data_IF_822857671489
#
_entry.id   IF_822857671489
#
_cell.length_a   1.000
_cell.length_b   1.000
_cell.length_c   1.000
_cell.angle_alpha   90.00
_cell.angle_beta   90.00
_cell.angle_gamma   90.00
#
_symmetry.space_group_name_H-M   'P 1'
#
loop_
_entity.id
_entity.type
_entity.pdbx_description
1 polymer ?
#
# COMPACT_ATOMS: atom_id res chain seq x y z
N UNK A 1 0.83 5.43 -16.95
CA UNK A 1 0.66 4.60 -16.08
C UNK A 1 1.21 3.12 -16.27
N UNK A 2 2.06 2.24 -15.84
CA UNK A 2 2.72 1.61 -16.05
C UNK A 2 2.11 0.21 -16.38
N UNK A 3 0.99 0.31 -15.97
CA UNK A 3 0.10 -1.29 -16.14
C UNK A 3 -1.33 -0.65 -16.99
N UNK A 4 -1.74 -1.63 -17.91
CA UNK A 4 -3.02 -1.62 -18.04
C UNK A 4 -4.26 -1.30 -16.70
N UNK A 5 -5.39 -1.38 -16.66
CA UNK A 5 -6.36 -1.10 -15.66
C UNK A 5 -6.78 -2.07 -15.25
N UNK A 6 -7.10 -1.72 -13.85
CA UNK A 6 -7.71 -3.36 -13.25
C UNK A 6 -8.37 -4.31 -13.97
N UNK A 7 -9.77 -3.75 -14.79
CA UNK A 7 -10.59 -4.15 -15.36
C UNK A 7 -9.91 -4.98 -16.59
N UNK A 8 -8.70 -4.76 -17.06
CA UNK A 8 -8.26 -5.81 -18.14
C UNK A 8 -7.37 -6.70 -17.21
N UNK A 9 -6.81 -6.87 -16.12
CA UNK A 9 -5.90 -7.29 -15.74
C UNK A 9 -6.13 -8.08 -14.61
N UNK A 10 -7.24 -7.92 -13.78
CA UNK A 10 -7.89 -8.24 -12.60
C UNK A 10 -7.01 -8.81 -11.31
N UNK A 11 -5.58 -8.15 -11.21
CA UNK A 11 -4.61 -7.85 -10.72
C UNK A 11 -4.19 -6.22 -10.02
N UNK A 12 -3.74 -6.84 -8.67
CA UNK A 12 -3.36 -5.41 -8.07
C UNK A 12 -1.71 -5.54 -7.78
N UNK A 13 -0.95 -4.71 -7.46
CA UNK A 13 0.83 -4.48 -7.48
C UNK A 13 0.61 -4.55 -6.12
N UNK A 14 1.65 -5.64 -5.57
CA UNK A 14 2.35 -5.45 -3.98
C UNK A 14 3.67 -5.51 -4.45
N UNK A 15 4.25 -4.72 -3.64
CA UNK A 15 5.92 -4.10 -3.70
C UNK A 15 6.35 -4.95 -2.40
N UNK A 16 7.21 -6.18 -2.93
CA UNK A 16 8.61 -6.76 -1.78
C UNK A 16 9.75 -6.81 -1.75
N UNK A 17 10.31 -6.71 -0.58
CA UNK A 17 12.00 -6.87 -0.75
C UNK A 17 12.13 -8.36 -1.39
N UNK A 18 13.39 -7.95 -1.84
CA UNK A 18 13.87 -9.64 -2.77
C UNK A 18 14.64 -10.39 -2.03
N UNK A 19 14.97 -9.74 -0.69
CA UNK A 19 15.18 -11.05 0.49
C UNK A 19 13.76 -11.88 0.96
N UNK A 20 12.75 -11.01 0.77
CA UNK A 20 11.30 -12.13 1.29
C UNK A 20 10.49 -12.74 0.01
N UNK A 21 11.04 -12.02 -1.12
CA UNK A 21 10.61 -12.81 -2.51
C UNK A 21 9.95 -14.63 -2.12
N UNK A 22 11.66 -15.21 -1.67
CA UNK A 22 11.24 -16.56 -1.91
C UNK A 22 9.96 -17.50 -0.27
N UNK A 23 10.16 -16.02 0.57
CA UNK A 23 8.97 -16.74 1.62
C UNK A 23 7.55 -16.91 1.14
N UNK A 24 7.31 -15.08 0.42
CA UNK A 24 6.04 -14.93 -0.45
C UNK A 24 5.78 -15.78 -1.17
N UNK A 25 6.41 -16.22 -2.10
CA UNK A 25 6.69 -17.35 -3.68
C UNK A 25 6.14 -18.33 -2.89
N UNK A 26 6.67 -18.99 -1.48
CA UNK A 26 6.43 -20.01 -1.18
C UNK A 26 5.15 -20.17 -0.22
N UNK A 27 4.73 -19.15 0.79
CA UNK A 27 3.69 -19.34 1.92
C UNK A 27 2.68 -18.47 1.60
N UNK A 28 2.68 -17.52 0.64
CA UNK A 28 1.75 -16.19 0.65
C UNK A 28 1.92 -14.96 1.27
N UNK A 29 1.01 -14.01 1.38
CA UNK A 29 1.45 -12.55 1.78
C UNK A 29 0.02 -12.80 3.14
N UNK A 30 0.51 -12.08 4.46
CA UNK A 30 -0.15 -11.99 5.14
C UNK A 30 -0.02 -10.93 6.00
N UNK A 31 -0.75 -10.08 6.66
CA UNK A 31 -0.61 -8.88 7.11
C UNK A 31 0.45 -8.70 8.25
N UNK A 32 0.81 -9.80 8.99
CA UNK A 32 1.89 -10.18 10.24
C UNK A 32 3.03 -10.68 9.53
N UNK A 33 3.37 -11.07 8.61
CA UNK A 33 4.35 -11.64 8.13
C UNK A 33 5.67 -10.67 8.52
N UNK A 34 5.91 -9.46 8.00
CA UNK A 34 7.00 -8.26 8.73
C UNK A 34 7.47 -8.16 9.45
N UNK A 35 8.42 -8.54 10.20
CA UNK A 35 8.95 -7.83 11.76
C UNK A 35 9.20 -6.32 11.55
N UNK A 36 9.65 -5.76 10.53
CA UNK A 36 9.51 -4.54 10.07
C UNK A 36 8.15 -3.99 10.37
N UNK A 37 7.20 -4.03 10.41
CA UNK A 37 5.67 -3.85 10.28
C UNK A 37 5.64 -3.54 11.85
N UNK A 38 5.92 -4.49 12.61
CA UNK A 38 5.57 -4.51 14.31
C UNK A 38 6.10 -3.08 14.92
N UNK A 39 7.52 -3.04 14.71
CA UNK A 39 8.55 -1.99 14.93
C UNK A 39 8.53 -0.99 14.15
N UNK A 40 7.85 -0.85 13.23
CA UNK A 40 7.91 0.51 12.36
C UNK A 40 6.30 1.33 12.15
N UNK A 41 5.21 0.45 11.98
CA UNK A 41 4.16 1.34 11.37
C UNK A 41 3.02 0.50 11.62
N UNK A 42 3.16 -0.07 13.12
CA UNK A 42 1.61 -0.35 13.77
C UNK A 42 1.03 0.25 14.75
N UNK A 43 1.93 1.27 15.59
CA UNK A 43 1.12 2.54 15.84
C UNK A 43 0.52 3.52 15.14
N UNK A 44 1.70 3.64 14.01
CA UNK A 44 1.49 4.72 12.96
C UNK A 44 -0.11 4.20 12.48
N UNK A 45 -0.44 3.06 12.11
CA UNK A 45 -1.68 2.80 11.28
C UNK A 45 -2.49 2.37 12.67
N UNK A 46 -2.69 2.23 13.41
CA UNK A 46 -3.23 1.99 15.08
C UNK A 46 -4.36 3.74 14.83
N UNK A 47 -3.19 4.49 14.86
CA UNK A 47 -3.82 6.15 15.13
C UNK A 47 -5.04 6.34 13.87
N UNK A 48 -4.22 5.85 12.61
CA UNK A 48 -5.02 5.99 11.48
C UNK A 48 -6.45 5.58 11.48
N UNK A 49 -6.45 4.23 12.36
CA UNK A 49 -7.68 3.17 12.43
C UNK A 49 -8.08 3.80 13.69
N UNK A 50 -7.92 4.65 14.91
CA UNK A 50 -8.56 5.53 15.86
C UNK A 50 -9.14 6.18 15.01
N UNK A 51 -8.94 7.00 13.85
CA UNK A 51 -9.64 8.12 13.09
C UNK A 51 -11.04 7.62 12.22
N UNK A 52 -11.09 6.15 11.81
CA UNK A 52 -12.31 5.67 11.06
C UNK A 52 -13.41 6.31 11.72
N UNK A 53 -14.22 6.83 10.78
CA UNK A 53 -15.73 6.99 10.89
C UNK A 53 -16.50 5.90 10.77
N UNK A 54 -17.73 5.69 11.44
CA UNK A 54 -18.91 5.12 11.47
C UNK A 54 -19.51 4.34 10.23
N UNK A 55 -19.22 5.22 9.15
CA UNK A 55 -19.56 4.67 7.77
C UNK A 55 -18.79 3.98 7.08
N UNK A 56 -16.87 3.33 7.90
CA UNK A 56 -16.28 2.45 6.86
C UNK A 56 -16.82 1.18 8.06
N UNK A 57 -16.64 -0.02 6.95
CA UNK A 57 -17.05 -1.48 8.14
C UNK A 57 -16.17 -1.68 8.94
N UNK A 58 -16.18 -2.31 10.13
CA UNK A 58 -15.66 -2.66 10.88
C UNK A 58 -14.75 -3.75 10.79
N UNK A 59 -14.52 -4.50 9.84
CA UNK A 59 -13.74 -5.37 9.06
C UNK A 59 -12.52 -4.84 8.11
N UNK A 60 -12.60 -3.50 7.81
CA UNK A 60 -11.80 -2.64 6.85
C UNK A 60 -11.02 -2.15 8.68
N UNK A 61 -9.74 -2.75 8.29
CA UNK A 61 -8.91 -2.64 9.59
C UNK A 61 -7.57 -1.92 8.87
N UNK A 62 -6.84 -1.07 8.65
CA UNK A 62 -5.47 -0.57 8.17
C UNK A 62 -4.51 -1.34 8.39
N UNK A 63 -4.37 -1.70 9.94
CA UNK A 63 -3.53 -2.13 10.98
C UNK A 63 -3.52 -3.62 10.44
N UNK A 64 -4.32 -4.57 9.45
CA UNK A 64 -4.46 -5.39 9.56
C UNK A 64 -4.63 -5.72 7.77
N UNK A 65 -3.85 -5.00 7.00
CA UNK A 65 -4.14 -5.04 5.79
C UNK A 65 -3.01 -5.31 4.92
N UNK A 66 -2.72 -5.90 3.95
CA UNK A 66 -1.58 -5.83 2.70
C UNK A 66 -2.09 -4.57 1.79
N UNK A 67 -0.74 -3.89 2.22
CA UNK A 67 -0.60 -2.84 0.73
C UNK A 67 -0.39 -3.09 -0.45
N UNK A 68 -1.28 -3.23 -1.36
CA UNK A 68 -1.09 -2.97 -2.88
C UNK A 68 -1.42 -1.51 -3.20
N UNK A 69 -1.10 -1.77 -4.50
CA UNK A 69 -1.45 -0.26 -5.40
C UNK A 69 -2.45 -1.30 -7.14
N UNK A 70 -3.59 0.11 -7.49
CA UNK A 70 -3.80 0.02 -8.21
C UNK A 70 -2.98 -0.09 -9.19
N UNK A 71 -2.16 0.49 -9.94
CA UNK A 71 -0.99 0.89 -10.71
C UNK A 71 0.17 1.83 -10.22
N UNK A 72 1.03 2.56 -10.91
CA UNK A 72 1.71 3.06 -10.46
C UNK A 72 2.01 4.16 -11.59
N UNK A 73 2.41 5.47 -11.77
CA UNK A 73 2.95 6.36 -12.86
C UNK A 73 3.89 6.09 -13.32
N UNK A 74 4.16 6.55 -14.51
CA UNK A 74 5.45 6.13 -15.51
C UNK A 74 6.42 6.67 -14.86
N UNK A 75 6.33 8.14 -13.87
CA UNK A 75 7.21 8.44 -13.50
C UNK A 75 7.60 7.98 -11.93
N UNK A 76 7.03 7.35 -11.48
CA UNK A 76 7.23 6.28 -10.14
C UNK A 76 7.96 5.89 -9.86
N UNK A 77 8.95 6.21 -8.69
CA UNK A 77 10.26 5.90 -8.71
C UNK A 77 10.66 4.69 -6.92
N UNK A 78 10.56 3.75 -7.86
CA UNK A 78 10.73 2.25 -7.03
C UNK A 78 11.74 2.34 -5.72
N UNK A 79 11.65 1.74 -5.06
CA UNK A 79 13.20 1.95 -4.00
C UNK A 79 13.90 0.23 -4.54
N UNK A 80 15.10 0.98 -4.66
CA UNK A 80 16.09 -0.54 -5.28
C UNK A 80 15.94 -1.97 -4.62
N UNK A 81 16.25 -2.91 -4.74
CA UNK A 81 16.20 -4.81 -4.33
C UNK A 81 15.11 -4.49 -3.96
N UNK A 82 13.38 -4.66 -4.80
CA UNK A 82 12.23 -4.45 -4.04
C UNK A 82 11.57 -5.88 -5.66
N UNK A 83 10.68 -6.50 -5.39
CA UNK A 83 10.44 -6.98 -6.93
C UNK A 83 8.48 -6.26 -6.74
N UNK A 84 8.17 -6.05 -7.77
CA UNK A 84 6.87 -5.53 -8.18
C UNK A 84 6.14 -7.25 -8.45
N UNK A 85 5.42 -7.39 -7.58
CA UNK A 85 4.34 -8.73 -8.04
C UNK A 85 3.31 -8.44 -8.20
N UNK A 86 2.38 -8.65 -9.05
CA UNK A 86 0.83 -8.82 -9.56
C UNK A 86 0.71 -9.55 -8.50
N UNK A 87 -1.05 -9.08 -8.01
CA UNK A 87 -1.56 -10.35 -7.27
C UNK A 87 -2.98 -9.92 -7.47
N UNK A 88 -3.67 -11.63 -7.63
CA UNK A 88 -4.84 -11.63 -7.22
C UNK A 88 -5.52 -11.50 -5.96
N UNK A 89 -6.92 -10.81 -5.75
CA UNK A 89 -7.59 -10.81 -4.69
C UNK A 89 -8.76 -10.69 -4.77
N UNK A 90 -9.42 -10.81 -3.84
CA UNK A 90 -11.47 -10.92 -3.59
C UNK A 90 -11.90 -9.33 -3.74
N UNK A 91 -12.49 -8.78 -4.11
CA UNK A 91 -12.16 -7.18 -4.02
C UNK A 91 -13.45 -6.90 -3.58
N UNK A 92 -14.54 -7.89 -2.95
CA UNK A 92 -15.38 -7.87 -1.80
C UNK A 92 -14.72 -7.82 -0.32
N UNK A 93 -13.18 -7.57 -0.19
CA UNK A 93 -12.68 -7.80 1.24
C UNK A 93 -11.73 -6.84 0.95
N UNK A 94 -11.60 -5.72 0.15
CA UNK A 94 -10.34 -4.93 -0.12
C UNK A 94 -11.19 -3.78 0.10
N UNK A 95 -10.63 -2.73 0.37
CA UNK A 95 -11.00 -1.24 0.44
C UNK A 95 -9.87 -0.23 -0.31
N UNK A 96 -10.01 1.11 -1.22
CA UNK A 96 -9.58 2.14 -1.50
C UNK A 96 -9.51 2.97 -1.02
N UNK A 97 -8.14 3.52 -0.47
CA UNK A 97 -7.85 4.85 0.05
C UNK A 97 -6.62 5.96 -0.72
N UNK A 98 -6.68 6.67 -0.08
CA UNK A 98 -5.79 7.64 -0.89
C UNK A 98 -4.40 7.68 0.02
N UNK A 99 -3.19 7.10 -0.07
CA UNK A 99 -1.97 6.92 0.19
C UNK A 99 -2.06 8.56 0.63
N UNK A 100 -1.81 9.43 0.01
CA UNK A 100 -1.20 10.55 0.33
C UNK A 100 -1.26 11.37 1.43
N UNK A 101 -2.73 11.50 1.75
CA UNK A 101 -3.01 11.18 3.56
C UNK A 101 -2.87 10.59 4.48
N UNK A 102 -2.26 9.82 4.01
CA UNK A 102 -1.25 8.97 5.18
C UNK A 102 0.16 9.21 5.00
N UNK A 103 0.99 9.61 3.82
CA UNK A 103 2.42 9.75 3.98
C UNK A 103 3.14 11.15 4.12
N UNK A 104 1.50 12.35 3.97
CA UNK A 104 1.89 13.80 4.55
C UNK A 104 1.89 13.34 6.47
N UNK A 105 1.81 12.12 7.09
CA UNK A 105 1.77 12.34 8.68
C UNK A 105 2.65 11.29 8.93
N UNK A 106 3.16 10.63 8.19
CA UNK A 106 4.65 9.47 8.75
C UNK A 106 5.46 10.55 9.14
N UNK A 107 6.13 11.12 8.36
CA UNK A 107 7.36 11.79 8.85
C UNK A 107 7.35 12.34 10.83
N UNK A 108 6.11 13.51 10.38
CA UNK A 108 5.62 14.28 12.15
C UNK A 108 5.82 13.24 12.66
N UNK A 109 4.68 11.94 12.61
CA UNK A 109 4.71 11.04 13.76
C UNK A 109 6.02 10.02 14.21
N UNK A 110 6.74 9.88 13.10
CA UNK A 110 8.29 9.36 13.74
C UNK A 110 9.24 10.15 14.76
N UNK A 111 9.15 11.58 14.09
CA UNK A 111 9.47 12.67 14.81
C UNK A 111 8.90 13.47 16.04
N UNK A 112 7.94 12.88 16.51
CA UNK A 112 7.05 13.73 17.28
C UNK A 112 7.46 13.59 18.70
N UNK A 113 8.59 12.71 18.93
CA UNK A 113 9.26 12.11 20.16
C UNK A 113 10.66 12.86 20.80
N UNK A 114 11.21 13.60 18.97
CA UNK A 114 12.44 14.38 19.36
C UNK A 114 12.11 15.65 19.49
N UNK A 115 13.46 16.24 21.06
CA UNK A 115 12.53 17.62 21.03
C UNK A 115 13.06 19.08 19.84
N UNK A 116 14.15 18.43 18.86
CA UNK A 116 13.95 19.71 18.12
C UNK A 116 12.95 19.54 17.24
N UNK A 117 12.08 18.70 16.96
CA UNK A 117 10.90 18.51 15.88
C UNK A 117 9.51 18.52 16.48
N UNK A 118 9.66 19.50 18.15
CA UNK A 118 8.26 19.76 19.02
C UNK A 118 7.16 19.72 18.43
N UNK A 119 7.10 21.03 16.88
CA UNK A 119 6.16 20.77 15.83
C UNK A 119 5.28 20.60 15.68
N UNK A 120 5.87 18.76 15.76
CA UNK A 120 5.40 17.80 14.72
C UNK A 120 3.89 17.11 16.14
N UNK A 121 4.16 17.16 17.35
CA UNK A 121 2.92 17.25 17.97
C UNK A 121 1.94 18.31 17.48
N UNK A 122 1.88 18.83 18.00
CA UNK A 122 0.59 20.37 17.56
C UNK A 122 0.24 20.08 15.87
N UNK A 123 1.69 19.45 14.91
CA UNK A 123 0.50 19.50 13.68
C UNK A 123 -0.10 18.24 13.74
N UNK A 124 0.17 17.12 14.20
CA UNK A 124 -0.60 15.66 14.61
C UNK A 124 -1.91 15.99 14.68
N UNK A 125 -1.88 16.93 16.23
CA UNK A 125 -2.85 17.38 16.93
C UNK A 125 -3.71 18.41 15.96
N UNK A 126 -3.88 18.79 14.47
CA UNK A 126 -4.23 20.10 14.18
C UNK A 126 -4.90 19.06 12.53
N UNK A 127 -3.64 19.56 11.68
CA UNK A 127 -3.57 19.12 10.48
C UNK A 127 -3.66 17.85 10.27
N UNK A 128 -2.18 16.89 10.86
CA UNK A 128 -2.62 15.93 10.84
C UNK A 128 -3.89 14.93 10.68
N UNK A 129 -4.86 15.94 12.01
CA UNK A 129 -6.01 15.19 12.33
C UNK A 129 -7.27 15.18 11.14
N UNK A 130 -6.77 16.35 10.72
CA UNK A 130 -7.90 16.76 9.53
C UNK A 130 -7.08 15.62 8.20
N UNK A 131 -6.59 15.60 8.47
CA UNK A 131 -5.97 14.47 7.16
C UNK A 131 -6.45 13.33 7.34
N UNK A 132 -6.55 12.31 8.48
CA UNK A 132 -6.64 11.08 8.98
C UNK A 132 -8.29 11.04 8.17
N UNK A 133 -9.16 12.68 9.01
CA UNK A 133 -10.39 12.32 9.04
C UNK A 133 -10.67 12.42 6.86
N UNK A 134 -10.25 13.24 6.76
CA UNK A 134 -10.10 12.75 5.19
C UNK A 134 -10.03 11.82 4.23
N UNK A 135 -8.59 10.87 4.50
CA UNK A 135 -8.23 9.78 4.09
C UNK A 135 -9.59 8.74 4.72
N UNK A 136 -10.31 8.82 5.36
CA UNK A 136 -11.47 7.99 5.50
C UNK A 136 -12.49 8.35 4.92
N UNK A 137 -12.78 9.47 4.90
CA UNK A 137 -14.05 10.48 4.46
C UNK A 137 -14.06 10.31 2.69
N UNK A 138 -13.17 9.89 2.29
CA UNK A 138 -12.17 9.70 0.69
C UNK A 138 -11.90 8.56 0.23
N UNK A 139 -11.73 7.48 1.39
CA UNK A 139 -12.05 5.56 1.23
C UNK A 139 -13.24 5.32 0.47
N UNK A 140 -13.20 4.05 -0.12
CA UNK A 140 -14.11 3.35 -0.83
C UNK A 140 -14.11 2.23 -0.73
N UNK A 141 -15.34 0.91 -0.79
CA UNK A 141 -15.29 -0.28 -1.05
C UNK A 141 -14.02 -0.30 -2.28
N UNK A 142 -13.88 -1.32 -2.41
CA UNK A 142 -13.32 -1.80 -3.89
C UNK A 142 -13.75 -1.53 -5.26
N UNK A 143 -14.88 -2.48 -4.50
CA UNK A 143 -16.28 -2.47 -5.59
C UNK A 143 -16.69 -1.33 -5.99
N UNK A 144 -17.14 -0.39 -5.19
CA UNK A 144 -17.57 1.03 -5.62
C UNK A 144 -16.64 1.89 -6.28
N UNK A 145 -15.12 1.91 -5.94
CA UNK A 145 -13.93 2.35 -6.73
C UNK A 145 -14.14 2.00 -8.02
N UNK A 146 -14.36 0.86 -8.65
CA UNK A 146 -14.49 0.44 -9.85
C UNK A 146 -15.82 1.03 -10.50
N UNK A 147 -16.60 1.56 -9.77
CA UNK A 147 -18.30 2.32 -10.76
C UNK A 147 -17.55 3.89 -10.56
N UNK A 148 -17.52 4.52 -9.16
CA UNK A 148 -16.70 6.16 -8.93
C UNK A 148 -15.76 6.68 -9.54
N UNK A 149 -14.74 5.46 -9.65
CA UNK A 149 -13.06 5.77 -9.78
C UNK A 149 -12.90 7.09 -9.32
N UNK A 150 -12.62 7.23 -7.83
CA UNK A 150 -11.82 8.30 -6.99
C UNK A 150 -10.22 7.94 -7.19
N UNK A 151 -9.90 6.78 -7.50
CA UNK A 151 -8.25 6.77 -8.08
C UNK A 151 -8.46 8.04 -8.96
N UNK A 152 -8.78 8.05 -9.83
CA UNK A 152 -8.64 8.92 -10.84
C UNK A 152 -8.44 10.41 -11.07
N UNK A 153 -8.92 10.93 -9.48
CA UNK A 153 -9.39 12.27 -8.94
C UNK A 153 -7.54 12.66 -9.05
N UNK A 154 -7.14 13.87 -8.96
CA UNK A 154 -5.95 14.43 -9.12
C UNK A 154 -5.64 14.79 -7.47
N UNK A 155 -3.75 14.15 -7.54
CA UNK A 155 -3.50 13.95 -5.60
C UNK A 155 -4.15 12.55 -4.96
N UNK A 156 -4.97 11.93 -5.78
CA UNK A 156 -5.70 10.40 -5.08
C UNK A 156 -4.41 9.21 -5.41
N UNK A 157 -3.63 9.16 -4.55
CA UNK A 157 -2.68 7.84 -4.46
C UNK A 157 -3.35 6.94 -3.74
N UNK A 158 -3.93 5.74 -5.00
CA UNK A 158 -4.60 4.88 -4.59
C UNK A 158 -3.92 3.92 -4.07
N UNK A 159 -3.90 3.64 -2.64
CA UNK A 159 -3.51 2.38 -2.13
C UNK A 159 -4.96 1.53 -1.70
N UNK A 160 -4.74 -0.32 -2.38
CA UNK A 160 -5.80 -0.84 -1.86
C UNK A 160 -5.19 -1.57 -0.65
N UNK A 161 -6.25 -1.75 0.78
CA UNK A 161 -6.07 -2.44 1.75
C UNK A 161 -6.88 -3.74 1.91
N UNK A 162 -5.99 -4.72 0.96
CA UNK A 162 -6.42 -6.08 1.34
C UNK A 162 -6.52 -6.84 2.47
N UNK A 163 -8.09 -7.27 2.81
CA UNK A 163 -8.31 -7.50 4.08
C UNK A 163 -8.52 -9.34 4.36
N UNK A 164 -7.99 -9.73 3.70
CA UNK A 164 -7.45 -11.48 3.36
C UNK A 164 -5.90 -11.47 3.34
N UNK A 165 -5.44 -12.95 3.50
CA UNK A 165 -3.90 -13.30 3.05
C UNK A 165 -4.18 -13.54 1.39
N UNK A 166 -3.38 -13.89 1.01
CA UNK A 166 -2.89 -13.54 -0.40
C UNK A 166 -2.31 -15.13 -0.45
N UNK A 167 -3.05 -16.14 -1.44
CA UNK A 167 -2.23 -17.49 -1.34
C UNK A 167 -0.86 -17.68 -2.85
N UNK A 168 0.11 -18.30 -2.74
CA UNK A 168 1.30 -18.40 -3.48
C UNK A 168 0.68 -18.56 -5.09
N UNK A 169 -0.34 -19.47 -4.89
CA UNK A 169 -0.85 -19.14 -6.50
C UNK A 169 -1.80 -18.04 -7.26
N UNK A 170 -1.80 -16.94 -6.57
CA UNK A 170 -2.27 -16.05 -6.72
C UNK A 170 -1.43 -14.76 -6.83
N UNK A 171 -0.03 -15.30 -6.52
CA UNK A 171 0.98 -14.08 -6.88
C UNK A 171 2.02 -14.90 -7.77
N UNK A 172 2.46 -13.00 -8.94
CA UNK A 172 2.92 -13.66 -9.90
C UNK A 172 4.19 -12.30 -9.71
N UNK A 173 5.28 -12.81 -10.04
CA UNK A 173 6.99 -11.38 -10.37
C UNK A 173 6.49 -10.85 -11.56
N UNK A 174 6.15 -9.31 -11.45
CA UNK A 174 6.07 -8.48 -12.81
C UNK A 174 7.17 -8.08 -12.97
N UNK A 175 7.98 -7.84 -12.13
CA UNK A 175 9.64 -6.65 -12.61
C UNK A 175 10.42 -7.01 -11.00
N UNK A 176 11.45 -7.02 -11.13
CA UNK A 176 12.30 -7.35 -10.47
C UNK A 176 13.23 -5.64 -10.54
N UNK A 177 13.16 -4.72 -9.30
CA UNK A 177 13.71 -3.79 -9.28
C UNK A 177 15.03 -3.87 -8.47
N UNK A 178 16.09 -3.35 -10.09
CA UNK A 178 17.67 -2.92 -9.49
C UNK A 178 18.09 -1.28 -9.06
N UNK A 179 18.94 -1.50 -8.87
CA UNK A 179 19.57 0.35 -8.28
C UNK A 179 19.13 0.89 -9.59
N UNK A 180 19.17 0.48 -10.81
CA UNK A 180 19.16 1.32 -12.06
C UNK A 180 18.08 1.50 -12.97
N UNK A 181 17.79 -0.44 -12.18
CA UNK A 181 16.47 -0.70 -13.48
C UNK A 181 15.64 -1.48 -13.21
N UNK A 182 14.29 -1.71 -13.78
CA UNK A 182 13.07 -1.81 -13.71
C UNK A 182 13.19 -3.45 -14.75
N UNK A 183 13.10 -4.69 -14.56
CA UNK A 183 13.49 -5.68 -15.29
C UNK A 183 11.96 -6.95 -15.29
N UNK A 184 11.49 -6.92 -16.67
CA UNK A 184 10.83 -8.08 -16.37
C UNK A 184 11.30 -9.47 -16.27
N UNK A 185 10.92 -10.43 -15.68
CA UNK A 185 11.58 -11.99 -15.86
C UNK A 185 12.44 -12.22 -16.76
N UNK A 186 11.73 -12.14 -17.89
CA UNK A 186 12.32 -12.38 -18.84
C UNK A 186 13.35 -11.75 -19.36
N UNK A 187 13.94 -10.71 -18.96
CA UNK A 187 14.83 -9.87 -19.56
C UNK A 187 15.73 -10.08 -18.35
N UNK A 188 15.33 -10.30 -17.15
CA UNK A 188 16.02 -10.88 -15.46
C UNK A 188 16.76 -11.71 -16.07
N UNK A 189 16.15 -13.11 -16.32
CA UNK A 189 16.68 -14.57 -16.69
C UNK A 189 17.70 -14.24 -17.98
N UNK A 190 17.41 -13.86 -19.23
CA UNK A 190 18.47 -13.65 -20.40
C UNK A 190 19.35 -12.84 -19.81
N UNK A 191 20.07 -12.08 -18.98
CA UNK A 191 20.70 -11.06 -18.58
C UNK A 191 21.66 -12.00 -17.61
N UNK A 192 21.01 -12.37 -16.39
CA UNK A 192 21.68 -12.91 -15.18
C UNK A 192 21.65 -14.48 -14.73
N UNK A 193 20.73 -15.42 -15.93
CA UNK A 193 20.53 -16.72 -15.39
C UNK A 193 20.90 -17.73 -16.87
#
# INVERSE_FOLDING_TARGET
MIFPEYKKTGVVYHIVSLNDLKQVLTEGIRYDDKATYETKYYEFHKIIDAHKTKKIPDWVIRRKAIFASLNYPESHQFHSHTAILAVRIDPKRCWVANENCANEIYEPFVLQEMDEFCGCKKYLATEGKALLTKYWETSLSFMDNQIYRYDLQEGYDAEVLIQHAIPPEDIEIRYIISDHRMMDVKSWKQRFC
#
